data_IF_995803388093
#
_entry.id   IF_995803388093
#
_cell.length_a   1.000
_cell.length_b   1.000
_cell.length_c   1.000
_cell.angle_alpha   90.00
_cell.angle_beta   90.00
_cell.angle_gamma   90.00
#
_symmetry.space_group_name_H-M   'P 1'
#
loop_
_entity.id
_entity.type
_entity.pdbx_description
1 polymer ?
#
# COMPACT_ATOMS: atom_id res chain seq x y z
N UNK A 1 48.55 33.99 5.62
CA UNK A 1 47.20 34.70 5.27
C UNK A 1 45.66 34.04 5.48
N UNK A 2 45.70 34.61 6.53
CA UNK A 2 44.44 33.71 7.52
C UNK A 2 43.60 34.98 8.61
N UNK A 3 43.54 36.18 8.14
CA UNK A 3 42.66 36.83 8.34
C UNK A 3 41.32 37.91 7.90
N UNK A 4 40.01 37.13 7.54
CA UNK A 4 38.68 37.83 7.30
C UNK A 4 37.84 37.16 7.67
N UNK A 5 37.73 36.47 8.58
CA UNK A 5 35.85 35.62 8.43
C UNK A 5 35.21 35.66 9.88
N UNK A 6 35.70 36.99 10.61
CA UNK A 6 34.86 37.34 11.89
C UNK A 6 34.01 38.68 12.43
N UNK A 7 33.56 39.41 11.40
CA UNK A 7 33.29 40.69 11.45
C UNK A 7 31.68 40.71 10.70
N UNK A 8 31.19 39.52 10.20
CA UNK A 8 30.05 39.53 10.11
C UNK A 8 29.01 38.23 10.61
N UNK A 9 27.88 38.40 11.26
CA UNK A 9 27.54 37.59 12.16
C UNK A 9 27.17 36.55 11.23
N UNK A 10 27.37 35.10 11.57
CA UNK A 10 27.16 34.19 10.29
C UNK A 10 25.74 33.42 10.70
N UNK A 11 25.35 33.72 9.08
CA UNK A 11 23.93 33.27 8.64
C UNK A 11 23.71 31.61 9.17
N UNK A 12 22.59 31.15 8.72
CA UNK A 12 22.40 29.69 8.45
C UNK A 12 22.80 29.05 7.99
N UNK A 13 23.59 29.42 6.76
CA UNK A 13 24.49 29.35 5.38
C UNK A 13 26.05 29.58 5.62
N UNK A 14 26.63 30.43 6.31
CA UNK A 14 27.51 30.21 6.66
C UNK A 14 28.12 29.17 8.03
N UNK A 15 27.27 28.90 8.71
CA UNK A 15 27.09 27.91 9.41
C UNK A 15 27.40 26.24 9.66
N UNK A 16 26.63 26.51 7.95
CA UNK A 16 26.84 24.96 7.52
C UNK A 16 27.57 24.75 6.83
N UNK A 17 28.66 25.82 6.29
CA UNK A 17 29.79 25.64 5.36
C UNK A 17 31.12 26.01 6.13
N UNK A 18 30.63 25.75 7.97
CA UNK A 18 32.00 25.77 8.88
C UNK A 18 32.35 24.78 9.23
N UNK A 19 31.33 23.68 9.23
CA UNK A 19 31.07 21.95 9.65
C UNK A 19 31.97 21.66 8.73
N UNK A 20 33.33 21.37 9.29
CA UNK A 20 34.43 20.24 8.98
C UNK A 20 34.17 19.04 9.81
N UNK A 21 33.41 17.60 8.87
CA UNK A 21 33.66 16.68 9.96
C UNK A 21 35.74 16.55 9.85
N UNK A 22 35.85 16.84 11.22
CA UNK A 22 37.34 16.40 11.51
C UNK A 22 38.09 15.36 11.57
N UNK A 23 38.94 15.27 10.65
CA UNK A 23 39.87 13.88 10.00
C UNK A 23 40.00 13.50 9.10
N UNK A 24 38.51 13.55 7.98
CA UNK A 24 38.79 13.61 6.48
C UNK A 24 38.98 14.68 5.81
N UNK A 25 38.75 16.07 5.85
CA UNK A 25 39.17 16.81 5.37
C UNK A 25 38.03 17.70 4.21
N UNK A 26 36.76 16.60 4.21
CA UNK A 26 35.37 17.54 3.88
C UNK A 26 34.56 17.89 4.57
N UNK A 27 34.27 18.97 4.12
CA UNK A 27 33.43 20.18 4.17
C UNK A 27 31.73 19.44 4.15
N UNK A 28 31.08 19.94 4.82
CA UNK A 28 29.22 19.57 4.35
C UNK A 28 29.11 19.80 3.11
N UNK A 29 29.64 21.67 2.67
CA UNK A 29 29.87 21.76 1.23
C UNK A 29 30.36 20.75 -0.01
N UNK A 30 31.50 20.02 0.68
CA UNK A 30 32.32 19.38 -0.40
C UNK A 30 30.96 17.66 -0.38
N UNK A 31 30.27 17.49 0.84
CA UNK A 31 29.04 16.59 0.68
C UNK A 31 28.40 16.99 -0.17
N UNK A 32 27.91 18.26 -0.14
CA UNK A 32 26.53 18.53 -0.71
C UNK A 32 27.02 18.50 -2.52
N UNK A 33 27.98 19.37 -2.27
CA UNK A 33 28.89 18.91 -4.40
C UNK A 33 28.98 17.50 -4.82
N UNK A 34 29.47 16.41 -3.59
CA UNK A 34 29.52 15.28 -4.48
C UNK A 34 28.23 14.36 -4.37
N UNK A 35 27.45 15.03 -3.62
CA UNK A 35 26.14 14.45 -4.05
C UNK A 35 25.32 15.37 -5.12
N UNK A 36 25.28 16.70 -5.13
CA UNK A 36 25.33 16.83 -6.65
C UNK A 36 25.87 15.81 -7.39
N UNK A 37 26.73 16.14 -8.02
CA UNK A 37 27.89 15.59 -8.63
C UNK A 37 27.77 13.98 -8.95
N UNK A 38 27.08 13.47 -7.85
CA UNK A 38 26.46 11.80 -8.37
C UNK A 38 25.23 12.01 -9.08
N UNK A 39 24.31 13.11 -8.82
CA UNK A 39 23.60 13.60 -8.93
C UNK A 39 23.31 13.98 -10.51
N UNK A 40 24.27 14.40 -11.36
CA UNK A 40 25.05 14.80 -12.53
C UNK A 40 25.72 13.96 -12.79
N UNK A 41 26.47 13.10 -12.39
CA UNK A 41 27.01 11.82 -13.16
C UNK A 41 26.39 10.73 -13.26
N UNK A 42 24.46 10.50 -12.91
CA UNK A 42 23.76 9.57 -13.29
C UNK A 42 22.75 10.61 -14.01
N UNK A 43 22.96 11.05 -15.48
CA UNK A 43 22.10 11.92 -15.61
C UNK A 43 20.90 10.55 -15.98
N UNK A 44 20.40 10.22 -14.72
CA UNK A 44 19.18 9.08 -14.90
C UNK A 44 18.38 10.15 -14.56
N UNK A 45 17.13 10.33 -15.56
CA UNK A 45 15.39 10.23 -16.01
C UNK A 45 15.78 11.88 -15.02
N UNK A 46 15.10 12.95 -15.09
CA UNK A 46 14.33 13.43 -14.10
C UNK A 46 13.60 13.17 -13.15
N UNK A 47 13.56 13.49 -12.41
CA UNK A 47 12.60 13.08 -10.56
C UNK A 47 11.43 12.95 -11.44
N UNK A 48 10.78 11.85 -11.83
CA UNK A 48 9.59 11.56 -12.32
C UNK A 48 8.56 12.15 -11.68
N UNK A 49 7.74 12.93 -11.94
CA UNK A 49 6.60 13.48 -11.38
C UNK A 49 5.76 12.58 -10.89
N UNK A 50 5.48 12.37 -9.68
CA UNK A 50 4.74 11.06 -9.21
C UNK A 50 2.95 11.77 -9.58
N UNK A 51 2.74 10.76 -10.15
CA UNK A 51 0.72 10.58 -10.62
C UNK A 51 0.63 10.36 -9.49
N UNK A 52 0.40 9.41 -8.73
CA UNK A 52 -0.07 8.96 -7.16
C UNK A 52 0.55 9.63 -6.24
N UNK A 53 -0.53 10.36 -5.15
CA UNK A 53 0.26 11.24 -4.16
C UNK A 53 -0.44 10.20 -2.62
N UNK A 54 -1.24 9.15 -3.47
CA UNK A 54 -2.15 8.32 -1.97
C UNK A 54 -2.12 6.95 -2.85
N UNK A 55 -1.79 5.75 -2.04
CA UNK A 55 -2.10 4.30 -2.45
C UNK A 55 -3.44 3.68 -1.59
N UNK A 56 -4.22 3.28 -2.05
CA UNK A 56 -5.48 1.92 -1.69
C UNK A 56 -5.14 0.79 -1.97
N UNK A 57 -4.32 -0.09 -1.13
CA UNK A 57 -4.30 -1.18 -1.07
C UNK A 57 -5.29 -2.00 -0.51
N UNK A 58 -6.02 -3.05 -1.36
CA UNK A 58 -7.10 -3.61 -1.50
C UNK A 58 -6.44 -5.21 -0.99
N UNK A 59 -6.63 -5.65 0.02
CA UNK A 59 -5.83 -6.92 0.01
C UNK A 59 -7.14 -7.96 0.15
N UNK A 60 -7.13 -9.18 -0.96
CA UNK A 60 -8.02 -9.97 -0.72
C UNK A 60 -7.49 -11.37 -0.08
N UNK A 61 -7.22 -11.62 1.27
CA UNK A 61 -6.36 -13.01 1.64
C UNK A 61 -6.95 -14.17 1.58
N UNK A 62 -6.21 -15.21 0.82
CA UNK A 62 -6.90 -16.54 0.58
C UNK A 62 -6.57 -16.88 -0.74
N UNK A 63 -6.04 -16.41 -2.23
CA UNK A 63 -6.44 -16.58 -3.00
C UNK A 63 -7.51 -16.31 -3.97
N UNK A 64 -7.82 -15.35 -4.43
CA UNK A 64 -9.27 -15.47 -5.27
C UNK A 64 -9.14 -16.00 -6.72
N UNK A 65 -10.11 -16.79 -6.39
CA UNK A 65 -10.42 -17.38 -8.20
C UNK A 65 -10.84 -16.19 -9.00
N UNK A 66 -9.46 -16.36 -10.13
CA UNK A 66 -9.71 -15.05 -10.96
C UNK A 66 -10.73 -15.61 -12.23
N UNK A 67 -10.64 -17.15 -12.36
CA UNK A 67 -11.86 -17.36 -12.82
C UNK A 67 -13.37 -17.03 -12.60
N UNK A 68 -13.79 -17.54 -11.23
CA UNK A 68 -15.09 -16.97 -11.30
C UNK A 68 -15.03 -15.67 -11.00
N UNK A 69 -13.77 -14.33 -11.02
CA UNK A 69 -14.32 -13.07 -10.75
C UNK A 69 -13.75 -12.35 -12.00
N UNK A 70 -12.61 -11.93 -12.78
CA UNK A 70 -11.94 -11.27 -13.40
C UNK A 70 -11.51 -11.51 -14.89
N UNK A 71 -11.41 -12.94 -14.55
CA UNK A 71 -10.87 -13.50 -16.10
C UNK A 71 -11.60 -14.68 -16.36
N UNK A 72 -13.06 -14.88 -16.43
CA UNK A 72 -13.53 -16.16 -16.55
C UNK A 72 -13.41 -16.60 -18.11
N UNK A 73 -13.57 -17.62 -18.22
CA UNK A 73 -13.62 -18.77 -19.38
C UNK A 73 -14.53 -19.23 -19.71
N UNK A 74 -15.50 -18.91 -20.34
CA UNK A 74 -16.97 -19.22 -20.83
C UNK A 74 -17.08 -20.38 -21.56
N UNK A 75 -15.94 -20.38 -22.46
CA UNK A 75 -15.97 -21.42 -23.40
C UNK A 75 -15.05 -22.55 -22.78
N UNK A 76 -14.02 -22.89 -21.68
CA UNK A 76 -13.92 -23.71 -21.46
C UNK A 76 -15.11 -24.96 -20.88
N UNK A 77 -14.33 -26.24 -21.02
CA UNK A 77 -15.05 -27.68 -20.22
C UNK A 77 -15.15 -26.88 -18.87
N UNK A 78 -16.73 -27.49 -18.23
CA UNK A 78 -17.34 -27.26 -17.20
C UNK A 78 -16.61 -27.28 -15.56
N UNK A 79 -15.28 -28.69 -15.83
CA UNK A 79 -14.54 -28.65 -14.77
C UNK A 79 -13.65 -27.06 -14.64
N UNK A 80 -13.28 -26.40 -15.74
CA UNK A 80 -12.20 -24.90 -15.55
C UNK A 80 -13.31 -24.46 -15.32
N UNK A 81 -14.44 -23.84 -16.27
CA UNK A 81 -15.00 -23.02 -16.04
C UNK A 81 -15.36 -22.74 -14.54
N UNK A 82 -15.74 -23.54 -13.47
CA UNK A 82 -16.46 -23.52 -12.91
C UNK A 82 -18.08 -23.64 -11.94
N UNK A 83 -18.80 -23.30 -11.12
CA UNK A 83 -20.39 -23.05 -11.18
C UNK A 83 -20.75 -21.70 -11.71
N UNK A 84 -20.31 -20.13 -11.89
CA UNK A 84 -20.73 -19.12 -11.94
C UNK A 84 -20.82 -19.00 -13.67
N UNK A 85 -21.56 -18.25 -13.48
CA UNK A 85 -21.70 -17.76 -15.18
C UNK A 85 -20.86 -16.55 -15.80
N UNK A 86 -20.87 -15.34 -16.62
CA UNK A 86 -19.77 -14.87 -16.87
C UNK A 86 -20.89 -13.35 -17.60
N UNK A 87 -20.44 -11.98 -17.17
CA UNK A 87 -21.17 -11.00 -17.25
C UNK A 87 -20.39 -9.67 -18.58
N UNK A 88 -21.32 -9.30 -19.50
CA UNK A 88 -20.72 -8.03 -20.31
C UNK A 88 -19.68 -7.03 -19.21
N UNK A 89 -18.99 -6.61 -19.83
CA UNK A 89 -18.59 -5.10 -18.41
C UNK A 89 -18.84 -4.09 -19.31
N UNK A 90 -18.60 -2.99 -19.13
CA UNK A 90 -18.54 -1.49 -19.77
C UNK A 90 -16.94 -1.27 -20.74
N UNK A 91 -16.31 -2.27 -21.04
CA UNK A 91 -15.44 -3.07 -21.76
C UNK A 91 -15.91 -3.58 -22.85
N UNK A 92 -16.30 -3.60 -24.35
CA UNK A 92 -16.64 -4.06 -25.23
C UNK A 92 -15.43 -5.53 -25.16
N UNK A 93 -16.72 -6.38 -25.21
CA UNK A 93 -15.34 -7.87 -25.42
C UNK A 93 -15.15 -8.10 -24.36
N UNK A 94 -14.78 -7.37 -23.09
CA UNK A 94 -14.37 -8.11 -21.66
C UNK A 94 -15.38 -8.54 -21.05
N UNK A 95 -15.41 -9.64 -20.12
CA UNK A 95 -16.48 -10.07 -19.50
C UNK A 95 -15.39 -10.43 -18.02
N UNK A 96 -16.64 -10.11 -17.12
CA UNK A 96 -16.34 -10.58 -15.35
C UNK A 96 -17.13 -12.06 -15.25
N UNK A 97 -16.42 -12.51 -14.07
CA UNK A 97 -17.90 -13.61 -13.22
C UNK A 97 -19.07 -12.60 -13.12
N UNK A 98 -19.98 -13.38 -13.09
CA UNK A 98 -21.29 -12.71 -12.83
C UNK A 98 -21.57 -12.30 -11.15
N UNK A 99 -20.84 -12.71 -10.68
CA UNK A 99 -20.78 -12.23 -8.70
C UNK A 99 -20.14 -10.43 -8.98
N UNK A 100 -19.96 -10.11 -10.09
CA UNK A 100 -19.10 -8.95 -10.34
C UNK A 100 -20.00 -7.87 -10.64
N UNK A 101 -21.14 -7.59 -10.85
CA UNK A 101 -22.14 -6.95 -11.38
C UNK A 101 -21.92 -5.29 -11.15
N UNK A 102 -21.63 -4.62 -10.48
CA UNK A 102 -21.32 -3.73 -10.18
C UNK A 102 -19.76 -2.98 -10.47
N UNK A 103 -18.43 -4.06 -10.03
CA UNK A 103 -17.59 -3.67 -10.64
C UNK A 103 -17.35 -4.27 -12.53
N UNK A 104 -18.36 -4.60 -12.65
CA UNK A 104 -18.40 -4.91 -14.71
C UNK A 104 -18.73 -3.44 -14.60
N UNK A 105 -19.29 -2.51 -14.73
CA UNK A 105 -20.21 -1.29 -14.90
C UNK A 105 -19.02 -0.13 -14.94
N UNK A 106 -18.09 -0.48 -14.38
CA UNK A 106 -16.78 0.68 -14.14
C UNK A 106 -15.91 -0.06 -14.63
N UNK A 107 -15.37 -0.87 -15.41
CA UNK A 107 -14.18 -1.60 -15.93
C UNK A 107 -13.38 -0.72 -16.89
N UNK A 108 -14.52 0.15 -17.69
CA UNK A 108 -14.09 1.43 -18.15
C UNK A 108 -13.19 2.85 -17.47
N UNK A 109 -13.13 2.20 -15.84
CA UNK A 109 -11.69 3.17 -15.18
C UNK A 109 -10.53 2.41 -14.81
N UNK A 110 -11.08 0.86 -14.87
CA UNK A 110 -9.91 -0.19 -14.37
C UNK A 110 -8.61 -0.41 -15.70
N UNK A 111 -7.58 -0.66 -14.86
CA UNK A 111 -6.64 -1.52 -15.51
C UNK A 111 -7.09 -3.17 -14.93
N UNK A 112 -7.07 -4.07 -15.81
CA UNK A 112 -7.34 -5.25 -15.28
C UNK A 112 -6.01 -6.57 -15.63
N UNK A 113 -5.31 -7.13 -14.97
CA UNK A 113 -4.42 -7.74 -15.15
C UNK A 113 -4.54 -9.09 -15.24
N UNK A 114 -4.79 -10.22 -16.07
CA UNK A 114 -4.97 -11.19 -16.18
C UNK A 114 -3.78 -11.98 -16.33
N UNK A 115 -2.41 -12.19 -16.32
CA UNK A 115 -1.25 -12.25 -16.21
C UNK A 115 -0.17 -12.38 -14.87
N UNK A 116 -0.89 -11.96 -14.07
CA UNK A 116 0.21 -12.29 -13.50
C UNK A 116 0.39 -13.68 -12.40
N UNK A 117 1.67 -13.39 -11.74
CA UNK A 117 2.53 -14.64 -11.75
C UNK A 117 3.69 -14.68 -10.93
N UNK A 118 3.54 -15.96 -9.88
CA UNK A 118 4.74 -16.28 -9.79
C UNK A 118 5.17 -17.22 -9.31
N UNK A 119 6.04 -18.04 -8.63
CA UNK A 119 6.35 -19.33 -7.68
C UNK A 119 6.16 -20.13 -6.68
N UNK A 120 5.29 -19.27 -5.45
CA UNK A 120 5.29 -19.35 -4.19
C UNK A 120 4.08 -19.44 -4.35
N UNK A 121 3.09 -21.14 -3.56
CA UNK A 121 2.02 -21.47 -3.54
C UNK A 121 1.34 -21.80 -1.95
N UNK A 122 2.75 -21.29 -1.01
CA UNK A 122 1.99 -20.93 0.14
C UNK A 122 1.55 -19.83 0.54
N UNK A 123 0.50 -19.44 1.73
CA UNK A 123 0.12 -17.88 1.83
C UNK A 123 1.07 -17.54 2.31
N UNK A 124 1.82 -17.64 3.18
CA UNK A 124 2.95 -16.78 4.08
C UNK A 124 3.96 -16.41 3.03
N UNK A 125 4.44 -17.14 1.69
CA UNK A 125 5.23 -16.98 0.79
C UNK A 125 4.63 -16.00 -0.02
N UNK A 126 3.66 -16.12 -0.37
CA UNK A 126 3.08 -15.53 -2.07
C UNK A 126 2.53 -14.16 -1.26
N UNK A 127 2.32 -14.23 -0.01
CA UNK A 127 1.78 -12.86 0.65
C UNK A 127 2.95 -11.65 0.83
N UNK A 128 4.36 -12.48 1.35
CA UNK A 128 5.21 -11.95 1.51
C UNK A 128 5.69 -11.32 -0.14
N UNK A 129 5.48 -12.34 -0.90
CA UNK A 129 6.11 -11.73 -2.17
C UNK A 129 5.33 -10.36 -2.88
N UNK A 130 3.59 -10.67 -2.80
CA UNK A 130 3.09 -9.74 -2.56
C UNK A 130 2.69 -8.43 -1.99
N UNK A 131 3.14 -8.32 -1.14
CA UNK A 131 3.49 -6.91 0.18
C UNK A 131 5.03 -6.06 0.06
N UNK A 132 5.91 -7.27 -0.47
CA UNK A 132 7.06 -6.57 -0.34
C UNK A 132 8.15 -6.11 -2.02
N UNK A 133 7.57 -7.15 -3.02
CA UNK A 133 8.31 -7.30 -4.06
C UNK A 133 9.30 -7.80 -4.11
N UNK A 134 9.49 -9.51 -3.22
CA UNK A 134 10.64 -9.62 -3.25
C UNK A 134 10.19 -11.63 -2.64
N UNK A 135 10.72 -12.28 -3.00
CA UNK A 135 10.99 -13.65 -2.70
C UNK A 135 11.45 -13.74 -1.54
N UNK A 136 10.32 -14.52 -0.42
CA UNK A 136 11.10 -14.46 0.90
C UNK A 136 12.53 -15.44 1.28
N UNK A 137 12.95 -14.89 2.17
CA UNK A 137 14.62 -15.16 2.45
C UNK A 137 14.59 -15.40 3.90
N UNK A 138 15.41 -16.46 4.31
CA UNK A 138 15.96 -16.29 5.65
C UNK A 138 16.88 -15.72 5.77
N UNK A 139 17.42 -14.97 4.84
CA UNK A 139 18.21 -14.09 5.56
C UNK A 139 17.93 -12.65 6.13
N UNK A 140 16.61 -12.53 5.28
CA UNK A 140 16.30 -11.02 5.31
C UNK A 140 14.98 -11.30 5.20
N UNK A 141 14.20 -9.98 6.15
CA UNK A 141 12.77 -9.60 6.50
C UNK A 141 12.57 -8.27 5.54
N UNK A 142 11.86 -8.23 4.14
CA UNK A 142 11.71 -6.85 3.61
C UNK A 142 10.63 -6.35 3.95
N UNK A 143 10.85 -4.56 3.68
CA UNK A 143 9.62 -3.84 4.03
C UNK A 143 8.63 -3.78 2.95
N UNK A 144 7.56 -3.71 3.62
CA UNK A 144 6.13 -3.70 2.94
C UNK A 144 6.59 -2.39 1.98
N UNK A 145 5.21 -2.17 1.13
CA UNK A 145 5.15 -1.17 0.18
C UNK A 145 4.76 -0.17 1.05
N UNK A 146 4.11 -0.29 2.09
CA UNK A 146 3.52 1.14 2.89
C UNK A 146 4.14 1.27 3.92
N UNK A 147 5.46 0.89 4.31
CA UNK A 147 6.60 1.03 5.12
C UNK A 147 7.79 1.70 4.42
N UNK A 148 7.79 0.89 2.91
CA UNK A 148 8.99 2.25 2.25
C UNK A 148 8.55 3.35 1.76
N UNK A 149 7.19 3.43 1.46
CA UNK A 149 6.61 4.60 1.23
C UNK A 149 6.30 5.78 2.63
N UNK A 150 6.32 5.23 3.61
CA UNK A 150 6.64 5.50 5.44
C UNK A 150 7.90 6.07 4.92
N UNK A 151 8.87 5.54 5.12
CA UNK A 151 10.44 6.19 5.32
C UNK A 151 10.57 7.03 4.09
N UNK A 152 10.05 7.12 2.95
CA UNK A 152 10.65 7.85 1.75
C UNK A 152 10.23 9.59 1.73
N UNK A 153 9.02 9.29 2.19
CA UNK A 153 7.80 10.30 2.03
C UNK A 153 7.83 10.80 3.65
N UNK A 154 7.58 10.19 4.98
CA UNK A 154 6.72 10.50 6.03
C UNK A 154 5.70 11.18 6.13
N UNK A 155 5.29 11.54 7.21
CA UNK A 155 3.53 11.81 7.85
C UNK A 155 3.57 12.89 7.04
N UNK A 156 2.12 13.58 6.66
CA UNK A 156 1.34 14.46 5.71
C UNK A 156 0.41 15.25 7.33
N UNK A 157 0.49 16.24 7.75
CA UNK A 157 -0.74 16.68 8.73
C UNK A 157 -0.98 16.10 9.53
N UNK A 158 0.27 15.72 10.48
CA UNK A 158 0.26 14.87 11.59
C UNK A 158 -0.46 13.06 11.32
N UNK A 159 -0.91 13.33 9.84
CA UNK A 159 -1.50 11.40 9.65
C UNK A 159 -0.50 11.00 9.72
N UNK A 160 -0.55 9.48 10.38
CA UNK A 160 0.29 8.10 10.05
C UNK A 160 0.54 7.99 8.36
N UNK A 161 1.73 7.99 7.89
CA UNK A 161 1.88 7.55 6.57
C UNK A 161 1.37 5.97 5.85
N UNK A 162 1.04 5.60 6.83
CA UNK A 162 0.88 4.13 6.48
C UNK A 162 -0.15 3.72 7.00
N UNK A 163 -1.50 3.23 6.90
CA UNK A 163 -2.52 2.55 8.10
C UNK A 163 -2.71 1.36 7.27
N UNK A 164 -3.03 0.65 8.27
CA UNK A 164 -3.59 -0.95 7.98
C UNK A 164 -4.87 -0.84 8.64
N UNK A 165 -6.25 -1.17 7.60
CA UNK A 165 -7.43 -1.29 8.43
C UNK A 165 -7.80 -2.48 7.98
N UNK A 166 -8.56 -3.65 9.39
CA UNK A 166 -8.86 -3.16 10.84
C UNK A 166 -7.27 -2.95 11.46
N UNK A 167 -6.37 -4.04 11.06
CA UNK A 167 -5.37 -4.32 11.88
C UNK A 167 -4.50 -4.90 10.16
N UNK A 168 -2.68 -4.77 10.76
CA UNK A 168 -1.94 -4.69 9.85
C UNK A 168 -2.51 -6.69 9.52
N UNK A 169 -2.16 -7.21 8.22
CA UNK A 169 -2.85 -8.44 7.53
C UNK A 169 -1.65 -9.35 8.45
N UNK A 170 -0.74 -9.02 7.96
CA UNK A 170 0.23 -9.87 8.58
C UNK A 170 1.36 -9.21 9.18
N UNK A 171 2.72 -10.41 9.45
CA UNK A 171 3.90 -9.86 9.52
C UNK A 171 4.57 -9.56 8.76
N UNK A 172 4.18 -9.48 7.41
CA UNK A 172 4.88 -9.36 6.04
C UNK A 172 4.35 -7.41 5.51
N UNK A 173 3.44 -6.90 6.06
CA UNK A 173 2.62 -5.57 6.09
C UNK A 173 3.44 -4.36 7.02
N UNK A 174 4.78 -5.12 7.58
CA UNK A 174 5.39 -4.30 8.49
C UNK A 174 6.67 -3.68 7.99
N UNK A 175 7.55 -3.36 8.37
CA UNK A 175 9.03 -2.71 8.32
C UNK A 175 10.27 -3.30 7.83
N UNK A 176 9.87 -4.75 7.91
CA UNK A 176 10.76 -5.68 7.41
C UNK A 176 11.86 -4.89 7.97
N UNK A 177 13.08 -4.88 7.50
CA UNK A 177 15.00 -4.81 7.88
C UNK A 177 14.49 -2.95 8.31
N UNK A 178 13.61 -1.87 7.68
CA UNK A 178 13.57 -0.72 8.87
C UNK A 178 13.07 -0.77 9.53
N UNK A 179 13.23 0.24 10.19
CA UNK A 179 13.04 0.78 11.83
C UNK A 179 11.33 0.62 11.58
N UNK A 180 11.33 0.05 13.16
CA UNK A 180 9.59 -0.18 13.41
C UNK A 180 9.35 1.05 13.46
N UNK A 181 9.33 2.11 13.16
CA UNK A 181 8.97 3.52 12.89
C UNK A 181 7.90 3.60 11.65
N UNK A 182 8.58 2.69 10.72
CA UNK A 182 7.78 3.05 9.37
C UNK A 182 6.92 1.59 9.13
N UNK A 183 6.50 0.75 10.31
CA UNK A 183 5.21 -0.01 10.15
C UNK A 183 3.67 1.05 10.42
N UNK A 184 2.92 -0.02 9.69
CA UNK A 184 1.13 0.71 9.62
C UNK A 184 0.91 0.96 10.96
N UNK A 185 0.18 2.07 11.15
CA UNK A 185 -0.88 2.38 12.40
C UNK A 185 -2.43 1.26 12.15
N UNK A 186 -1.97 0.75 12.92
CA UNK A 186 -3.50 -0.39 13.01
C UNK A 186 -4.65 0.20 13.55
N UNK A 187 -5.37 0.32 13.44
CA UNK A 187 -6.98 1.00 13.59
C UNK A 187 -7.31 -0.13 15.16
N UNK A 188 -7.18 -1.23 15.44
CA UNK A 188 -7.19 -1.97 16.14
C UNK A 188 -8.89 -2.21 16.01
N UNK A 189 -9.60 -1.60 15.70
CA UNK A 189 -11.03 -1.90 15.54
C UNK A 189 -11.63 -1.93 13.99
N UNK A 190 -13.33 -2.74 13.58
CA UNK A 190 -13.24 -2.92 12.88
C UNK A 190 -14.20 -1.68 12.08
N UNK A 191 -14.55 -1.14 11.04
CA UNK A 191 -15.53 0.30 10.82
C UNK A 191 -16.78 -0.18 10.33
N UNK A 192 -17.02 -1.64 10.55
CA UNK A 192 -18.37 -2.20 10.13
C UNK A 192 -18.83 -2.25 11.94
N UNK A 193 -17.91 -2.25 12.87
CA UNK A 193 -18.20 -2.24 14.27
C UNK A 193 -18.91 -1.13 14.26
N UNK A 194 -20.43 -1.51 15.43
CA UNK A 194 -21.21 -0.13 15.81
C UNK A 194 -20.85 0.81 16.54
N UNK A 195 -19.61 0.02 17.56
CA UNK A 195 -19.03 0.72 18.88
C UNK A 195 -17.70 1.17 17.84
N UNK A 196 -17.32 1.07 17.03
CA UNK A 196 -16.12 1.51 16.14
C UNK A 196 -15.64 3.01 16.79
N UNK A 197 -14.27 2.75 17.16
CA UNK A 197 -13.79 3.73 17.77
C UNK A 197 -12.10 3.41 17.76
N UNK A 198 -11.44 4.29 16.93
CA UNK A 198 -9.90 4.20 16.81
C UNK A 198 -9.30 5.00 18.10
N UNK A 199 -8.27 3.31 18.27
CA UNK A 199 -7.94 3.24 19.90
C UNK A 199 -7.04 4.78 19.90
N UNK A 200 -6.71 5.06 20.92
CA UNK A 200 -5.80 6.27 21.54
C UNK A 200 -5.82 7.50 20.14
N UNK A 201 -6.77 7.75 19.86
CA UNK A 201 -7.38 8.69 19.24
C UNK A 201 -7.90 10.08 20.20
N UNK A 202 -8.18 9.86 21.29
CA UNK A 202 -8.75 10.52 22.36
C UNK A 202 -7.80 10.58 23.68
N UNK A 203 -7.77 11.47 24.01
CA UNK A 203 -6.96 12.00 25.54
C UNK A 203 -7.85 11.34 26.66
N UNK A 204 -6.90 10.15 26.91
CA UNK A 204 -7.12 9.14 28.14
C UNK A 204 -8.33 10.22 29.52
N UNK A 205 -9.50 9.50 29.70
CA UNK A 205 -10.40 9.68 30.79
C UNK A 205 -9.78 10.92 31.83
N UNK A 206 -10.36 11.59 31.86
CA UNK A 206 -9.78 12.45 33.38
C UNK A 206 -8.33 13.31 33.12
N UNK A 207 -8.21 13.29 31.35
CA UNK A 207 -6.31 14.27 31.55
C UNK A 207 -6.96 15.16 30.36
N UNK A 208 -7.07 16.79 30.75
CA UNK A 208 -7.34 17.59 29.39
C UNK A 208 -6.04 17.60 28.34
N UNK A 209 -6.30 18.31 27.79
CA UNK A 209 -4.80 18.91 27.11
C UNK A 209 -3.54 19.91 27.49
N UNK A 210 -3.85 20.32 28.84
CA UNK A 210 -2.62 21.20 29.23
C UNK A 210 -2.12 20.23 30.27
N UNK A 211 -2.59 19.07 30.86
CA UNK A 211 -2.23 17.81 31.57
C UNK A 211 -1.40 16.98 30.59
N UNK A 212 -1.82 16.87 29.58
CA UNK A 212 -1.18 16.01 28.53
C UNK A 212 -0.10 17.03 28.02
N UNK A 213 -0.11 17.83 26.90
CA UNK A 213 1.02 18.81 26.99
C UNK A 213 1.94 19.19 27.97
N UNK A 214 1.69 18.93 29.19
CA UNK A 214 3.09 18.89 30.25
C UNK A 214 3.74 17.54 30.80
N UNK A 215 3.08 16.16 30.59
CA UNK A 215 3.29 15.13 30.53
C UNK A 215 4.37 14.82 28.92
N UNK A 216 3.78 15.50 27.72
CA UNK A 216 4.88 15.61 27.01
C UNK A 216 5.92 16.20 27.01
N UNK A 217 5.87 17.31 27.30
CA UNK A 217 7.81 18.21 28.13
C UNK A 217 8.02 17.55 28.63
N UNK A 218 7.54 16.93 29.81
CA UNK A 218 8.04 16.16 30.89
C UNK A 218 9.31 14.98 30.17
N UNK A 219 8.07 13.72 29.37
CA UNK A 219 8.61 13.02 28.27
C UNK A 219 10.06 13.33 27.80
N UNK A 220 9.65 14.30 26.92
CA UNK A 220 10.47 15.22 25.66
C UNK A 220 11.86 15.16 26.64
N UNK A 221 11.98 15.82 27.86
CA UNK A 221 12.94 16.06 28.48
C UNK A 221 14.11 15.06 29.32
N UNK A 222 13.16 13.61 29.57
CA UNK A 222 13.76 12.00 30.28
C UNK A 222 14.26 11.87 28.71
N UNK A 223 13.38 11.57 27.64
CA UNK A 223 13.69 11.35 26.78
C UNK A 223 15.49 11.59 25.64
N UNK A 224 15.48 12.88 26.17
CA UNK A 224 16.46 13.95 25.39
C UNK A 224 18.34 13.24 26.35
N UNK A 225 17.58 13.03 27.77
CA UNK A 225 18.64 12.44 28.50
C UNK A 225 19.27 11.30 28.07
N UNK A 226 18.28 10.39 27.98
CA UNK A 226 18.28 8.57 27.19
C UNK A 226 19.09 8.99 25.74
N UNK A 227 18.79 9.69 24.82
CA UNK A 227 19.16 9.84 23.83
C UNK A 227 20.58 9.85 24.00
N UNK A 228 21.33 10.76 24.97
CA UNK A 228 22.66 11.01 24.75
C UNK A 228 23.35 10.08 25.59
N UNK A 229 22.95 8.90 25.89
CA UNK A 229 23.35 7.88 26.70
C UNK A 229 23.47 6.41 25.97
N UNK A 230 22.24 6.52 24.62
CA UNK A 230 22.08 5.47 24.22
C UNK A 230 21.07 5.62 22.81
N UNK A 231 22.47 5.18 21.86
CA UNK A 231 21.59 5.25 20.68
C UNK A 231 21.40 4.00 19.97
N UNK A 232 19.94 3.39 19.95
CA UNK A 232 19.38 2.33 19.19
C UNK A 232 17.61 2.65 18.67
N UNK A 233 17.87 1.58 17.73
CA UNK A 233 16.51 1.94 16.62
C UNK A 233 15.19 1.60 17.66
N UNK A 234 15.53 0.90 18.85
CA UNK A 234 14.13 0.92 19.37
C UNK A 234 13.17 1.98 20.17
N UNK A 235 14.69 2.99 20.60
CA UNK A 235 14.27 3.92 21.14
C UNK A 235 14.12 4.87 20.34
N UNK A 236 14.54 5.59 18.82
CA UNK A 236 14.75 6.04 17.98
C UNK A 236 12.84 5.83 17.36
N UNK A 237 12.65 4.55 17.64
CA UNK A 237 11.16 4.13 17.19
C UNK A 237 10.09 4.15 17.77
N UNK A 238 10.59 4.18 19.38
CA UNK A 238 9.62 4.21 20.38
C UNK A 238 9.16 5.95 20.36
N UNK A 239 10.13 6.87 20.02
CA UNK A 239 9.90 8.09 20.31
C UNK A 239 9.07 9.06 18.85
N UNK A 240 9.24 8.21 17.70
CA UNK A 240 8.56 8.17 16.90
C UNK A 240 7.28 7.80 16.87
N UNK A 241 7.02 7.08 17.43
CA UNK A 241 5.61 6.22 17.82
C UNK A 241 4.51 7.26 18.57
N UNK A 242 5.67 7.92 19.75
CA UNK A 242 4.91 9.39 20.76
C UNK A 242 4.86 10.20 20.12
N UNK A 243 5.80 10.83 19.41
CA UNK A 243 5.08 12.05 18.29
C UNK A 243 3.95 11.77 17.44
N UNK A 244 3.81 10.83 17.05
CA UNK A 244 2.83 10.56 16.18
C UNK A 244 1.40 10.34 16.88
N UNK A 245 1.27 9.38 17.87
CA UNK A 245 0.32 9.31 18.60
C UNK A 245 -0.16 10.91 19.35
N UNK A 246 0.44 11.83 19.41
CA UNK A 246 0.75 12.87 20.48
C UNK A 246 -0.19 13.74 18.71
N UNK A 247 0.43 13.76 17.70
CA UNK A 247 0.47 14.71 17.02
C UNK A 247 -1.14 14.31 15.79
N UNK A 248 -1.40 12.59 16.14
CA UNK A 248 -3.19 12.23 15.83
C UNK A 248 -3.90 12.86 17.16
N UNK A 249 -3.66 12.60 18.40
CA UNK A 249 -4.39 13.20 19.71
C UNK A 249 -4.96 14.73 19.12
N UNK A 250 -4.02 15.25 19.01
CA UNK A 250 -4.16 16.76 18.84
C UNK A 250 -4.46 17.37 17.95
N UNK A 251 -4.87 17.01 16.83
CA UNK A 251 -5.13 17.32 15.35
C UNK A 251 -6.65 16.93 15.45
N UNK A 252 -7.21 17.93 15.51
CA UNK A 252 -8.95 17.65 14.88
C UNK A 252 -8.92 16.98 13.25
N UNK A 253 -8.19 17.92 12.39
CA UNK A 253 -8.11 17.37 10.74
C UNK A 253 -7.89 15.52 11.27
N UNK A 254 -6.54 14.98 11.69
CA UNK A 254 -6.43 14.18 12.03
C UNK A 254 -7.98 12.83 12.63
N UNK A 255 -8.66 13.84 13.63
CA UNK A 255 -9.23 12.89 14.17
C UNK A 255 -10.62 12.99 13.63
N UNK A 256 -11.22 13.65 12.87
CA UNK A 256 -12.27 14.14 11.54
C UNK A 256 -11.96 13.05 10.30
N UNK A 257 -10.57 12.76 9.79
CA UNK A 257 -10.52 11.66 9.01
C UNK A 257 -10.90 10.16 9.30
N UNK A 258 -10.75 9.98 10.94
CA UNK A 258 -11.12 8.44 10.96
C UNK A 258 -12.40 8.76 11.29
N UNK A 259 -13.59 9.79 11.43
CA UNK A 259 -14.73 9.62 12.08
C UNK A 259 -15.63 8.90 11.00
N UNK A 260 -16.58 7.84 10.62
CA UNK A 260 -17.09 7.84 9.78
C UNK A 260 -18.81 8.17 10.13
N UNK A 261 -19.21 8.89 10.89
CA UNK A 261 -19.87 9.60 11.56
C UNK A 261 -20.05 10.78 10.68
N UNK A 262 -19.01 11.38 10.19
CA UNK A 262 -18.96 12.82 9.22
C UNK A 262 -19.59 12.77 8.11
N UNK A 263 -19.48 11.25 7.44
CA UNK A 263 -20.29 11.03 6.05
C UNK A 263 -21.81 10.49 6.45
N UNK A 264 -22.25 11.20 5.45
CA UNK A 264 -23.52 11.39 5.29
C UNK A 264 -24.18 9.51 4.66
N UNK A 265 -25.35 9.47 5.49
CA UNK A 265 -26.22 8.10 5.43
C UNK A 265 -26.22 7.91 4.35
N UNK A 266 -26.45 8.25 3.20
CA UNK A 266 -27.08 8.29 1.73
C UNK A 266 -25.47 7.30 1.17
N UNK A 267 -24.21 8.39 1.47
CA UNK A 267 -23.11 7.20 1.04
C UNK A 267 -22.90 6.14 1.78
N UNK A 268 -22.61 5.74 2.90
CA UNK A 268 -22.75 4.87 3.69
C UNK A 268 -23.67 3.45 3.50
N UNK A 269 -25.15 3.89 2.64
CA UNK A 269 -25.60 2.90 2.00
C UNK A 269 -25.14 2.46 0.75
N UNK A 270 -24.50 3.45 -0.07
CA UNK A 270 -23.93 3.26 -1.20
C UNK A 270 -22.89 2.59 -1.52
N UNK A 271 -21.83 2.46 -0.54
CA UNK A 271 -20.73 1.67 -0.32
C UNK A 271 -20.63 -0.05 0.16
N UNK A 272 -22.49 0.19 1.17
CA UNK A 272 -23.04 -0.93 2.11
C UNK A 272 -22.52 -0.64 3.28
N UNK A 273 -23.23 -0.98 4.31
CA UNK A 273 -23.11 -1.06 5.81
C UNK A 273 -22.61 -2.03 6.55
N UNK A 274 -21.38 -2.80 5.48
CA UNK A 274 -20.54 -3.95 5.83
C UNK A 274 -19.15 -3.67 5.91
N UNK A 275 -18.23 -5.27 6.21
CA UNK A 275 -16.85 -4.79 6.26
C UNK A 275 -16.04 -4.33 5.22
N UNK A 276 -16.77 -4.41 3.93
CA UNK A 276 -16.18 -4.42 2.73
C UNK A 276 -16.23 -2.66 2.48
N UNK A 277 -17.42 -2.46 2.76
CA UNK A 277 -18.05 -1.26 2.09
C UNK A 277 -17.39 -0.13 3.45
N UNK A 278 -17.63 -0.01 4.31
CA UNK A 278 -17.16 0.74 5.11
C UNK A 278 -15.48 0.33 5.06
N UNK A 279 -14.70 -0.64 5.26
CA UNK A 279 -13.11 -0.42 5.15
C UNK A 279 -12.82 0.61 4.08
N UNK A 280 -13.46 0.49 3.04
CA UNK A 280 -13.35 1.33 2.09
C UNK A 280 -13.78 2.82 1.79
N UNK A 281 -14.67 3.11 2.46
CA UNK A 281 -15.34 4.63 2.89
C UNK A 281 -13.77 4.58 3.50
N UNK A 282 -13.75 4.01 4.74
CA UNK A 282 -12.84 4.59 5.73
C UNK A 282 -11.78 5.17 4.78
N UNK A 283 -11.01 3.93 3.88
CA UNK A 283 -9.80 4.06 2.69
C UNK A 283 -9.92 5.28 2.32
N UNK A 284 -10.94 5.83 1.64
CA UNK A 284 -11.32 7.34 0.79
C UNK A 284 -11.17 8.32 2.02
N UNK A 285 -11.67 8.11 3.20
CA UNK A 285 -11.45 9.52 3.79
C UNK A 285 -10.25 9.59 4.57
N UNK A 286 -9.62 8.63 4.64
CA UNK A 286 -8.33 8.64 4.63
C UNK A 286 -7.10 9.07 3.65
N UNK A 287 -7.24 8.63 2.57
CA UNK A 287 -6.22 9.00 1.40
C UNK A 287 -7.05 10.76 0.99
N UNK A 288 -8.20 11.15 1.20
CA UNK A 288 -8.66 12.80 1.21
C UNK A 288 -8.10 13.30 1.83
N UNK A 289 -7.71 12.70 3.17
CA UNK A 289 -7.42 13.65 4.19
C UNK A 289 -5.63 13.88 4.16
N UNK A 290 -4.74 13.08 3.33
CA UNK A 290 -3.66 13.40 3.32
C UNK A 290 -2.99 11.86 3.34
N UNK A 291 -3.11 11.02 4.19
CA UNK A 291 -2.43 9.42 4.05
C UNK A 291 -2.01 8.96 2.87
N UNK A 292 -0.97 8.60 2.86
CA UNK A 292 -0.11 8.37 1.55
C UNK A 292 -0.37 6.82 1.30
N UNK A 293 -0.75 5.83 2.57
CA UNK A 293 -0.21 4.53 2.28
C UNK A 293 -1.64 3.93 2.61
N UNK A 294 -2.59 2.96 2.36
CA UNK A 294 -3.76 2.70 3.38
C UNK A 294 -3.76 1.33 2.81
N UNK A 295 -3.48 0.10 3.60
CA UNK A 295 -3.41 -1.34 3.29
C UNK A 295 -5.49 -1.78 4.15
N UNK A 296 -6.47 -2.31 3.51
CA UNK A 296 -7.12 -2.93 3.86
C UNK A 296 -7.30 -4.32 3.43
N UNK A 297 -8.17 -5.06 4.48
CA UNK A 297 -8.32 -6.69 4.06
C UNK A 297 -9.61 -6.65 4.15
N UNK A 298 -10.23 -7.59 3.52
CA UNK A 298 -11.67 -8.22 3.19
C UNK A 298 -11.77 -9.74 2.54
N UNK A 299 -12.33 -10.17 3.58
CA UNK A 299 -12.75 -11.55 3.81
C UNK A 299 -12.07 -12.75 3.56
N UNK A 300 -12.21 -14.16 3.61
CA UNK A 300 -11.40 -15.50 3.46
C UNK A 300 -11.46 -15.92 2.27
N UNK A 301 -10.90 -15.62 1.05
CA UNK A 301 -11.25 -16.51 -0.33
C UNK A 301 -9.95 -17.85 -0.29
N UNK A 302 -10.12 -18.30 0.62
CA UNK A 302 -9.44 -19.65 0.39
C UNK A 302 -10.59 -21.00 0.47
N UNK A 303 -11.41 -21.07 -0.72
CA UNK A 303 -11.99 -21.89 -0.81
C UNK A 303 -11.62 -23.12 -1.49
N UNK A 304 -10.98 -24.10 -0.37
CA UNK A 304 -10.63 -25.28 -1.12
C UNK A 304 -12.00 -26.53 -1.40
N UNK A 305 -12.74 -25.93 -0.80
CA UNK A 305 -14.15 -26.37 -1.12
C UNK A 305 -15.45 -25.14 -0.80
N UNK A 306 -16.32 -26.16 -1.62
CA UNK A 306 -17.84 -25.73 -1.65
C UNK A 306 -17.65 -24.23 -2.25
N UNK A 307 -16.95 -23.82 -3.22
CA UNK A 307 -15.90 -22.36 -4.09
C UNK A 307 -17.38 -21.50 -4.10
N UNK A 308 -18.53 -22.24 -4.54
CA UNK A 308 -19.63 -21.29 -5.29
C UNK A 308 -20.42 -20.62 -4.38
N UNK A 309 -20.36 -21.40 -2.65
CA UNK A 309 -21.12 -21.20 -1.82
C UNK A 309 -19.94 -20.08 -0.96
N UNK A 310 -19.07 -20.16 -0.74
CA UNK A 310 -18.09 -19.33 -0.57
C UNK A 310 -17.80 -17.88 -1.08
N UNK A 311 -17.82 -17.82 -2.29
CA UNK A 311 -17.74 -16.30 -3.53
C UNK A 311 -19.11 -15.59 -3.57
N UNK A 312 -20.53 -16.66 -2.88
CA UNK A 312 -21.70 -15.91 -2.90
C UNK A 312 -21.71 -15.33 -1.91
N UNK A 313 -20.75 -15.75 -1.17
CA UNK A 313 -21.13 -14.85 0.49
C UNK A 313 -20.11 -13.63 0.82
N UNK A 314 -19.10 -13.78 -0.10
CA UNK A 314 -18.02 -12.99 -0.24
C UNK A 314 -18.19 -11.56 -1.41
N UNK A 315 -18.53 -11.78 -2.44
CA UNK A 315 -18.10 -11.41 -3.44
C UNK A 315 -19.39 -10.16 -3.92
N UNK A 316 -20.93 -10.19 -3.26
CA UNK A 316 -21.53 -9.15 -3.18
C UNK A 316 -20.98 -7.87 -2.57
N UNK A 317 -20.71 -8.28 -1.59
CA UNK A 317 -20.37 -6.45 -0.05
C UNK A 317 -18.95 -6.10 -1.03
N UNK A 318 -17.95 -7.18 -1.45
CA UNK A 318 -16.69 -6.52 -2.12
C UNK A 318 -17.24 -5.47 -3.78
N UNK A 319 -17.93 -6.45 -4.58
CA UNK A 319 -18.11 -5.78 -5.59
C UNK A 319 -19.01 -4.54 -5.14
N UNK A 320 -20.36 -4.46 -4.65
CA UNK A 320 -20.74 -2.84 -4.43
C UNK A 320 -19.73 -2.39 -3.93
N UNK A 321 -19.19 -2.41 -2.72
CA UNK A 321 -17.74 -1.57 -1.67
C UNK A 321 -17.06 -1.07 -3.02
N UNK A 322 -16.14 -2.09 -3.45
CA UNK A 322 -15.08 -1.31 -4.59
C UNK A 322 -15.59 -0.80 -5.97
N UNK A 323 -16.56 -1.33 -6.42
CA UNK A 323 -17.25 -0.17 -7.28
C UNK A 323 -17.59 0.80 -6.80
N UNK A 324 -18.23 1.02 -5.73
CA UNK A 324 -18.89 2.51 -5.28
C UNK A 324 -17.51 3.24 -5.01
N UNK A 325 -15.89 2.92 -3.89
CA UNK A 325 -14.49 3.43 -4.02
C UNK A 325 -14.48 3.80 -5.39
N UNK A 326 -14.13 3.41 -6.35
CA UNK A 326 -13.77 3.84 -7.64
C UNK A 326 -14.84 5.16 -8.46
N UNK A 327 -15.89 5.21 -8.26
CA UNK A 327 -16.51 6.16 -8.26
C UNK A 327 -16.88 7.25 -8.00
N UNK A 328 -16.32 7.04 -6.54
CA UNK A 328 -16.61 8.00 -5.39
C UNK A 328 -15.36 9.21 -5.49
N UNK A 329 -13.82 8.33 -5.52
CA UNK A 329 -12.66 8.88 -5.94
C UNK A 329 -12.65 9.74 -6.85
N UNK A 330 -13.37 9.00 -8.01
CA UNK A 330 -13.37 9.77 -9.43
C UNK A 330 -14.63 11.04 -9.34
N UNK A 331 -15.26 10.88 -8.97
CA UNK A 331 -16.82 11.86 -8.50
C UNK A 331 -15.98 13.20 -8.00
N UNK A 332 -15.04 12.76 -6.80
CA UNK A 332 -14.01 13.79 -6.63
C UNK A 332 -12.96 14.08 -6.79
N UNK A 333 -12.61 13.55 -7.85
CA UNK A 333 -11.32 14.40 -8.66
C UNK A 333 -10.07 13.95 -8.05
N UNK A 334 -10.27 12.46 -6.90
CA UNK A 334 -8.85 11.67 -6.30
C UNK A 334 -8.71 11.19 -7.33
N UNK A 335 -9.38 10.52 -8.18
CA UNK A 335 -8.95 9.31 -8.54
C UNK A 335 -7.73 9.31 -9.35
N UNK A 336 -7.02 10.09 -9.99
CA UNK A 336 -6.36 10.70 -10.88
C UNK A 336 -4.88 10.96 -9.88
N UNK A 337 -4.95 11.18 -8.81
CA UNK A 337 -3.79 10.84 -7.52
C UNK A 337 -3.76 9.86 -6.74
N UNK A 338 -5.17 9.24 -6.57
CA UNK A 338 -5.12 8.18 -5.52
C UNK A 338 -4.75 6.44 -6.39
N UNK A 339 -3.45 5.53 -6.27
CA UNK A 339 -3.73 4.56 -7.18
C UNK A 339 -4.64 3.20 -5.90
N UNK A 340 -5.22 3.17 -6.63
CA UNK A 340 -6.05 1.75 -5.94
C UNK A 340 -5.41 0.48 -6.84
N UNK A 341 -5.02 -0.40 -6.18
CA UNK A 341 -4.70 -1.77 -5.95
C UNK A 341 -5.62 -3.11 -4.96
N UNK A 342 -6.25 -3.81 -6.40
CA UNK A 342 -6.79 -5.02 -5.39
C UNK A 342 -6.07 -5.72 -5.87
N UNK A 343 -5.27 -7.17 -4.77
CA UNK A 343 -4.19 -7.88 -4.57
C UNK A 343 -4.75 -9.03 -3.92
N UNK A 344 -4.52 -10.36 -4.39
CA UNK A 344 -4.09 -11.55 -3.35
C UNK A 344 -2.86 -11.88 -3.65
N UNK A 345 -2.57 -13.18 -3.11
CA UNK A 345 -1.67 -14.13 -2.75
C UNK A 345 -0.77 -14.53 -3.41
N UNK A 346 -1.95 -15.39 -4.23
CA UNK A 346 -2.02 -16.07 -5.70
C UNK A 346 -3.31 -16.16 -6.22
N UNK A 347 -3.27 -16.93 -7.10
CA UNK A 347 -4.77 -17.50 -7.92
C UNK A 347 -5.03 -18.98 -7.76
N UNK A 348 -6.09 -19.69 -8.06
CA UNK A 348 -6.51 -21.19 -7.74
C UNK A 348 -6.37 -21.76 -9.07
N UNK A 349 -6.62 -23.10 -8.69
CA UNK A 349 -6.27 -24.27 -9.53
C UNK A 349 -6.89 -23.96 -10.79
N UNK A 350 -6.68 -24.33 -12.19
CA UNK A 350 -7.58 -24.15 -12.92
C UNK A 350 -8.69 -24.92 -13.13
N UNK A 351 -8.83 -26.52 -13.19
CA UNK A 351 -9.54 -27.35 -12.58
C UNK A 351 -10.13 -27.78 -10.97
N UNK A 352 -11.83 -27.60 -10.86
CA UNK A 352 -12.06 -28.11 -9.48
C UNK A 352 -11.90 -29.10 -9.43
N UNK A 353 -11.50 -28.78 -8.10
CA UNK A 353 -11.37 -30.10 -6.78
C UNK A 353 -12.43 -30.99 -6.76
N UNK A 354 -12.77 -32.16 -6.29
CA UNK A 354 -13.38 -33.27 -5.96
C UNK A 354 -14.49 -32.74 -5.05
N UNK A 355 -13.75 -31.49 -4.03
CA UNK A 355 -14.45 -31.24 -2.80
C UNK A 355 -15.33 -29.66 -3.24
N UNK A 356 -15.88 -29.47 -5.09
CA UNK A 356 -15.96 -28.63 -5.59
C UNK A 356 -15.88 -26.86 -4.96
N UNK A 357 -14.21 -27.47 -5.11
CA UNK A 357 -13.01 -25.69 -4.57
C UNK A 357 -12.16 -25.92 -5.85
N UNK A 358 -11.22 -24.81 -5.23
CA UNK A 358 -9.91 -25.04 -5.95
C UNK A 358 -9.07 -24.56 -5.17
N UNK A 359 -8.00 -25.16 -5.77
CA UNK A 359 -6.29 -25.33 -4.92
C UNK A 359 -5.52 -23.82 -4.95
N UNK A 360 -4.61 -24.13 -4.57
CA UNK A 360 -3.51 -22.98 -4.56
C UNK A 360 -2.93 -23.10 -6.00
N UNK A 361 -2.97 -21.94 -6.91
CA UNK A 361 -2.14 -21.83 -8.14
C UNK A 361 -1.25 -20.20 -8.27
N UNK A 362 -0.20 -20.48 -8.17
CA UNK A 362 0.56 -19.29 -8.26
C UNK A 362 1.27 -19.34 -9.67
N UNK A 363 0.93 -20.12 -10.67
CA UNK A 363 1.15 -19.60 -12.09
C UNK A 363 0.40 -18.68 -12.60
N UNK A 364 -0.80 -18.22 -11.89
CA UNK A 364 -1.74 -16.99 -12.64
C UNK A 364 -2.75 -16.54 -12.30
N UNK A 365 -2.59 -15.53 -11.87
CA UNK A 365 -4.26 -14.63 -11.51
C UNK A 365 -4.20 -13.35 -11.88
N UNK A 366 -5.28 -12.73 -11.24
CA UNK A 366 -5.51 -11.44 -11.41
C UNK A 366 -5.45 -10.19 -10.54
N UNK A 367 -5.00 -8.82 -10.99
CA UNK A 367 -4.74 -8.33 -9.88
C UNK A 367 -5.78 -7.32 -10.83
N UNK A 368 -6.26 -6.03 -10.18
CA UNK A 368 -6.74 -4.73 -10.36
C UNK A 368 -6.06 -3.77 -10.22
N UNK A 369 -6.03 -2.73 -11.06
CA UNK A 369 -5.08 -1.24 -10.93
C UNK A 369 -6.52 -0.24 -11.52
N UNK A 370 -6.50 1.03 -10.82
CA UNK A 370 -6.96 1.93 -11.03
C UNK A 370 -6.15 3.30 -10.49
N UNK A 371 -6.31 4.11 -11.28
CA UNK A 371 -5.99 6.02 -10.96
C UNK A 371 -4.97 6.51 -10.90
N UNK A 372 -4.11 7.29 -10.02
CA UNK A 372 -2.77 7.37 -9.82
C UNK A 372 -1.75 7.28 -11.14
N UNK A 373 -2.50 7.56 -12.84
CA UNK A 373 -1.83 7.28 -13.09
C UNK A 373 -1.77 6.15 -14.25
N UNK A 374 -2.23 5.35 -13.59
CA UNK A 374 -2.67 3.91 -14.62
C UNK A 374 -3.66 4.34 -15.99
N UNK A 375 -3.34 3.73 -16.78
CA UNK A 375 -4.49 3.84 -17.75
C UNK A 375 -5.55 3.20 -17.83
N UNK A 376 -6.74 3.73 -17.84
CA UNK A 376 -8.24 3.32 -17.53
C UNK A 376 -8.60 1.94 -18.75
N UNK A 377 -9.24 1.45 -18.72
CA UNK A 377 -10.00 0.23 -19.31
C UNK A 377 -9.32 -0.21 -20.43
N UNK A 378 -8.18 -1.09 -19.87
CA UNK A 378 -7.57 -1.83 -20.72
C UNK A 378 -7.34 -3.09 -19.62
N UNK A 379 -7.13 -4.13 -20.70
CA UNK A 379 -6.86 -5.54 -20.41
C UNK A 379 -5.19 -5.75 -20.66
N UNK A 380 -4.69 -6.25 -19.52
CA UNK A 380 -3.00 -6.39 -19.77
C UNK A 380 -2.85 -7.83 -19.28
N UNK A 381 -2.28 -8.68 -20.29
CA UNK A 381 -1.90 -9.62 -20.78
C UNK A 381 -3.43 -10.87 -20.39
N UNK A 382 -2.88 -11.20 -20.66
CA UNK A 382 -3.75 -12.73 -20.60
C UNK A 382 -3.70 -14.17 -20.24
N UNK A 383 -4.71 -15.32 -19.69
CA UNK A 383 -4.31 -16.21 -19.27
C UNK A 383 -4.47 -17.13 -20.36
N UNK A 384 -4.22 -18.84 -20.49
CA UNK A 384 -4.82 -19.62 -21.54
C UNK A 384 -5.81 -19.44 -21.53
N UNK A 385 -6.41 -20.71 -22.27
CA UNK A 385 -8.09 -20.73 -22.04
C UNK A 385 -8.68 -21.33 -21.46
N UNK A 386 -7.67 -22.15 -20.31
CA UNK A 386 -7.94 -23.18 -19.27
C UNK A 386 -7.87 -22.00 -18.16
N UNK A 387 -7.10 -20.86 -18.04
CA UNK A 387 -6.84 -19.89 -16.87
C UNK A 387 -5.55 -20.65 -15.73
N UNK A 388 -4.87 -21.40 -16.63
CA UNK A 388 -3.94 -21.95 -15.95
C UNK A 388 -2.61 -21.74 -15.66
N UNK A 389 -2.10 -21.02 -16.97
CA UNK A 389 -0.86 -20.22 -17.44
C UNK A 389 -0.53 -18.53 -18.00
N UNK A 390 0.04 -18.17 -17.87
CA UNK A 390 0.16 -16.60 -18.75
C UNK A 390 0.08 -17.10 -20.39
N UNK A 391 -0.40 -16.60 -21.26
CA UNK A 391 -0.42 -16.62 -22.34
C UNK A 391 -0.07 -15.61 -23.36
N UNK A 392 -0.27 -14.28 -22.69
CA UNK A 392 0.89 -12.96 -23.11
C UNK A 392 1.12 -12.22 -22.20
N UNK A 393 1.88 -11.01 -22.58
CA UNK A 393 2.37 -9.97 -21.45
C UNK A 393 2.12 -10.48 -20.02
N UNK A 394 3.01 -11.79 -19.17
CA UNK A 394 3.18 -12.08 -18.35
C UNK A 394 3.90 -11.31 -16.95
N UNK A 395 3.07 -10.81 -16.14
CA UNK A 395 3.06 -9.66 -15.08
C UNK A 395 3.75 -10.55 -13.84
N UNK A 396 5.36 -10.38 -13.66
CA UNK A 396 6.06 -10.42 -12.73
C UNK A 396 5.58 -9.31 -11.47
N UNK A 397 5.84 -10.27 -9.97
CA UNK A 397 5.09 -9.31 -8.94
C UNK A 397 6.24 -8.12 -8.85
N UNK A 398 7.87 -8.23 -9.23
CA UNK A 398 8.83 -7.39 -9.42
C UNK A 398 8.77 -6.25 -10.46
N UNK A 399 7.75 -6.91 -11.33
CA UNK A 399 7.36 -5.30 -12.39
C UNK A 399 6.34 -5.18 -12.15
N UNK A 400 5.31 -5.35 -11.86
CA UNK A 400 4.15 -4.40 -10.88
C UNK A 400 4.51 -3.59 -9.74
N UNK A 401 5.23 -4.06 -8.92
CA UNK A 401 5.69 -3.36 -7.79
C UNK A 401 6.87 -2.18 -7.74
N UNK A 402 7.86 -2.33 -9.13
CA UNK A 402 8.46 -1.38 -10.04
C UNK A 402 7.44 -0.43 -10.06
N UNK A 403 6.19 -0.75 -11.15
CA UNK A 403 5.21 0.21 -11.67
C UNK A 403 4.51 1.01 -10.51
N UNK A 404 4.07 0.07 -9.56
CA UNK A 404 3.41 0.69 -8.27
C UNK A 404 4.55 1.78 -7.68
N UNK A 405 5.81 1.99 -7.70
CA UNK A 405 6.70 3.07 -7.20
C UNK A 405 6.93 4.29 -8.32
N UNK A 406 7.26 3.76 -9.44
CA UNK A 406 7.20 4.73 -10.21
C UNK A 406 6.03 5.81 -9.95
N UNK A 407 4.40 5.12 -9.99
CA UNK A 407 3.62 6.26 -9.72
C UNK A 407 3.49 7.00 -8.94
N UNK A 408 4.45 6.80 -7.46
CA UNK A 408 4.62 7.10 -6.55
C UNK A 408 5.99 8.16 -6.67
N UNK A 409 6.62 8.16 -7.82
CA UNK A 409 7.77 9.02 -8.57
C UNK A 409 9.01 8.62 -7.13
N UNK A 410 9.38 6.83 -7.02
CA UNK A 410 10.33 6.21 -6.23
C UNK A 410 10.72 5.77 -7.52
N UNK A 411 12.09 5.65 -7.20
CA UNK A 411 12.93 4.89 -8.29
C UNK A 411 13.09 3.50 -7.35
N UNK A 412 12.74 2.30 -8.29
CA UNK A 412 12.60 1.16 -7.13
C UNK A 412 14.01 0.41 -7.53
N UNK A 413 15.13 0.93 -7.38
CA UNK A 413 16.58 0.82 -8.33
C UNK A 413 17.47 1.37 -6.53
N UNK A 414 16.45 2.57 -5.74
CA UNK A 414 17.08 2.98 -5.09
C UNK A 414 17.35 1.87 -3.89
N UNK A 415 18.85 2.00 -3.16
CA UNK A 415 19.27 1.35 -1.88
C UNK A 415 18.28 1.93 -0.82
N UNK A 416 18.08 1.24 0.10
CA UNK A 416 17.85 1.05 1.41
C UNK A 416 19.13 0.54 2.13
N UNK A 417 19.36 0.97 3.06
CA UNK A 417 20.46 -0.07 4.42
C UNK A 417 19.57 -0.55 5.07
N UNK A 418 19.71 -2.22 4.62
CA UNK A 418 19.89 -3.46 6.13
C UNK A 418 20.39 -3.60 6.62
N UNK A 419 20.32 -3.94 7.60
CA UNK A 419 21.11 -4.49 9.26
C UNK A 419 22.80 -4.97 8.81
N UNK A 420 24.10 -4.26 9.04
CA UNK A 420 25.17 -4.68 8.67
C UNK A 420 25.29 -3.40 7.39
N UNK A 421 24.92 -2.65 6.83
CA UNK A 421 25.28 -1.81 6.11
C UNK A 421 25.24 -2.25 4.72
N UNK A 422 24.49 -3.28 4.77
CA UNK A 422 24.56 -4.13 3.45
C UNK A 422 23.15 -3.03 2.41
N UNK A 423 23.65 -2.57 1.14
CA UNK A 423 22.48 -1.70 0.33
C UNK A 423 21.41 -2.92 -0.47
N UNK A 424 20.48 -2.41 0.00
CA UNK A 424 19.12 -3.17 -1.03
C UNK A 424 18.26 -2.54 -1.42
N UNK A 425 18.46 -3.00 -2.86
CA UNK A 425 17.07 -2.10 -3.50
C UNK A 425 16.16 -2.60 -3.43
N UNK A 426 15.14 -1.22 -3.20
CA UNK A 426 13.64 -1.07 -3.32
C UNK A 426 12.61 -2.21 -3.30
N UNK A 427 13.43 -2.65 -5.16
CA UNK A 427 13.10 -3.85 -5.67
C UNK A 427 14.15 -4.32 -6.69
N UNK A 428 14.42 -5.78 -6.53
CA UNK A 428 15.32 -6.35 -7.60
C UNK A 428 14.96 -6.88 -8.76
N UNK A 429 15.67 -6.37 -9.57
CA UNK A 429 15.21 -6.53 -11.85
C UNK A 429 13.44 -6.21 -11.86
N UNK A 430 13.27 -5.39 -11.37
CA UNK A 430 11.67 -5.16 -12.40
C UNK A 430 11.87 -4.02 -12.89
N UNK A 431 10.98 -3.77 -13.84
CA UNK A 431 10.71 -3.34 -14.87
C UNK A 431 9.60 -2.28 -15.57
N UNK A 432 9.34 -1.07 -14.89
CA UNK A 432 7.63 -0.42 -15.25
C UNK A 432 6.79 -0.82 -16.62
N UNK A 433 6.20 -1.88 -16.46
CA UNK A 433 5.09 -1.84 -17.22
C UNK A 433 4.68 -0.55 -18.43
N UNK A 434 5.23 -0.19 -19.10
CA UNK A 434 4.59 0.66 -20.11
C UNK A 434 3.70 0.85 -20.47
N UNK A 435 2.54 -0.21 -21.00
CA UNK A 435 1.22 -0.93 -21.47
C UNK A 435 0.05 -0.61 -20.31
N UNK A 436 0.47 -0.25 -18.70
CA UNK A 436 0.24 0.24 -17.72
C UNK A 436 -0.47 1.54 -16.90
N UNK A 437 0.58 2.27 -18.11
CA UNK A 437 1.07 3.88 -17.46
C UNK A 437 0.10 4.53 -18.39
N UNK A 438 -0.13 6.05 -18.02
CA UNK A 438 -0.77 6.54 -18.84
C UNK A 438 0.65 7.89 -19.33
#
# INVERSE_FOLDING_TARGET
MGRVLFSRGIDRRGFLSVGTVGGLGLSLGHFLRMQAARAEANPGTPPRQAAAQSVISIYLPGGVAHQETFDPKPLAPAEYRGPFGSIDTALPGVRFGEVLPHTAKIADKLAICRSMTHGEAAHERGTHNMFTGYRPSPALQYPSFGSVISHEFGPRDNLPPYVCIPNQPNEFAGSGYLSSAYSGFSLGADPADGRFKVRDLNLPEGIDKSRFDKRRRMLDVVNDHFRQAEKSDSLDALDTFYQRAYGLISSAKAQEAFDLKQEPDAIKDEYGRNQAGLRMLLARRLVESGVRFVTLTYGGWDHHDQIEKGIKSQAPAFDKGFATLIRDLDRRGLLDSTLVCVTTEFGRTPKINPTAGRDHWPKVFSIVMAGGGIKRGIVHGSSNATAAEPEDDPLTVEDWATTVYDRLGIDARKELMAPGARPVEIVDGGKVVQQLIT
#
